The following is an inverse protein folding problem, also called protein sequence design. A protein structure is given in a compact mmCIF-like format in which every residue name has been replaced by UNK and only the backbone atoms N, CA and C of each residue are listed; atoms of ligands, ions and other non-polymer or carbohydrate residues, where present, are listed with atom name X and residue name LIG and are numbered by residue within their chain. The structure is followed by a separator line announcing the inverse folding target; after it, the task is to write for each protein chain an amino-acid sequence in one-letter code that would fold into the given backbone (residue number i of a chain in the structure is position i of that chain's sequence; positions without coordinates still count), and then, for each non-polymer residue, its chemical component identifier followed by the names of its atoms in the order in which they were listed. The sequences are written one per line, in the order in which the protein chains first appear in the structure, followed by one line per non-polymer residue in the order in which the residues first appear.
data_IF_007755875292
#
_entry.id   IF_007755875292
#
_cell.length_a   1.000
_cell.length_b   1.000
_cell.length_c   1.000
_cell.angle_alpha   90.00
_cell.angle_beta   90.00
_cell.angle_gamma   90.00
#
_symmetry.space_group_name_H-M   'P 1'
#
loop_
_entity.id
_entity.type
_entity.pdbx_description
1 polymer ?
#
# COMPACT_ATOMS: atom_id res chain seq x y z
N UNK A 1 -54.24 5.24 4.34
CA UNK A 1 -53.39 4.42 5.07
C UNK A 1 -52.43 3.82 4.09
N UNK A 2 -52.27 3.25 3.23
CA UNK A 2 -51.42 3.42 2.20
C UNK A 2 -50.07 4.29 1.73
N UNK A 3 -50.64 6.01 2.31
CA UNK A 3 -49.80 6.84 2.28
C UNK A 3 -48.83 6.92 3.22
N UNK A 4 -48.54 6.27 4.38
CA UNK A 4 -47.75 6.58 5.66
C UNK A 4 -46.53 5.34 5.16
N UNK A 5 -47.18 4.10 4.49
CA UNK A 5 -46.29 3.18 4.64
C UNK A 5 -45.11 3.71 3.49
N UNK A 6 -45.61 4.42 2.10
CA UNK A 6 -44.59 4.58 1.58
C UNK A 6 -43.27 5.94 2.00
N UNK A 7 -43.94 6.34 2.99
CA UNK A 7 -43.49 7.87 3.80
C UNK A 7 -42.00 7.13 4.23
N UNK A 8 -42.68 5.71 5.12
CA UNK A 8 -41.50 4.83 6.01
C UNK A 8 -39.95 4.34 5.29
N UNK A 9 -40.60 3.92 4.14
CA UNK A 9 -39.66 3.11 2.92
C UNK A 9 -38.21 4.15 2.98
N UNK A 10 -39.39 5.37 2.17
CA UNK A 10 -38.33 6.37 1.77
C UNK A 10 -37.36 7.40 3.15
N UNK A 11 -38.12 7.10 4.18
CA UNK A 11 -37.05 8.07 5.27
C UNK A 11 -35.98 6.39 5.23
N UNK A 12 -35.98 5.53 5.56
CA UNK A 12 -35.51 4.11 5.62
C UNK A 12 -34.05 4.07 4.86
N UNK A 13 -34.53 4.68 3.30
CA UNK A 13 -33.35 4.49 2.23
C UNK A 13 -32.62 5.72 2.15
N UNK A 14 -32.58 6.72 2.61
CA UNK A 14 -32.23 7.92 3.06
C UNK A 14 -30.70 8.17 3.95
N UNK A 15 -30.49 6.79 5.11
CA UNK A 15 -29.71 6.61 5.87
C UNK A 15 -28.92 5.51 5.65
N UNK A 16 -29.01 5.06 4.37
CA UNK A 16 -27.89 3.42 4.01
C UNK A 16 -26.74 4.40 3.10
N UNK A 17 -26.73 5.69 2.82
CA UNK A 17 -25.61 6.39 2.16
C UNK A 17 -24.20 6.23 3.05
N UNK A 18 -24.29 5.80 4.13
CA UNK A 18 -23.03 5.81 4.78
C UNK A 18 -22.29 4.51 5.62
N UNK A 19 -22.19 3.24 4.46
CA UNK A 19 -21.21 2.59 5.60
C UNK A 19 -20.37 1.61 4.77
N UNK A 20 -19.64 1.42 3.44
CA UNK A 20 -18.97 0.26 3.12
C UNK A 20 -17.18 0.19 3.84
N UNK A 21 -17.09 -0.43 4.52
CA UNK A 21 -15.85 -1.25 5.34
C UNK A 21 -15.02 -0.82 4.44
N UNK A 22 -13.86 -0.33 5.10
CA UNK A 22 -12.48 -0.80 4.87
C UNK A 22 -12.25 -1.27 6.65
N UNK A 23 -12.84 -2.63 6.65
CA UNK A 23 -11.25 -2.97 7.44
C UNK A 23 -10.28 -3.05 7.34
N UNK A 24 -9.01 -2.82 7.08
CA UNK A 24 -7.81 -2.77 6.73
C UNK A 24 -7.37 -3.96 7.89
N UNK A 25 -7.65 -4.94 7.54
CA UNK A 25 -7.24 -6.36 8.14
C UNK A 25 -6.54 -7.65 6.99
N UNK A 26 -5.46 -7.34 7.01
CA UNK A 26 -4.14 -8.13 6.32
C UNK A 26 -4.41 -8.16 4.63
N UNK A 27 -2.90 -8.63 4.44
CA UNK A 27 -2.06 -8.51 3.33
C UNK A 27 -1.74 -6.32 2.87
N UNK A 28 -0.65 -5.96 2.57
CA UNK A 28 0.45 -6.52 2.48
C UNK A 28 1.54 -5.57 3.12
N UNK A 29 2.66 -5.86 3.33
CA UNK A 29 3.58 -5.24 4.42
C UNK A 29 3.69 -4.06 4.39
N UNK A 30 3.11 -3.37 5.62
CA UNK A 30 3.72 -2.16 6.66
C UNK A 30 4.50 -1.17 5.46
N UNK A 31 3.51 0.09 5.60
CA UNK A 31 3.97 1.74 5.48
C UNK A 31 5.00 1.71 5.03
N UNK A 32 5.27 2.01 3.70
CA UNK A 32 6.84 2.29 2.90
C UNK A 32 6.42 3.47 1.89
N UNK A 33 5.97 4.99 2.41
CA UNK A 33 6.75 6.03 2.11
C UNK A 33 7.65 5.85 0.98
N UNK A 34 7.46 5.55 -0.12
CA UNK A 34 7.68 6.18 -1.54
C UNK A 34 8.08 7.34 -1.95
N UNK A 35 9.28 7.94 -0.72
CA UNK A 35 9.54 8.84 -1.24
C UNK A 35 11.07 8.33 -1.83
N UNK A 36 10.87 8.99 -3.62
CA UNK A 36 11.96 8.80 -4.04
C UNK A 36 13.65 8.82 -3.65
N UNK A 37 13.41 8.04 -2.65
CA UNK A 37 15.16 8.08 -2.48
C UNK A 37 16.05 6.87 -3.44
N UNK A 38 16.28 7.20 -4.62
CA UNK A 38 17.21 6.31 -5.35
C UNK A 38 17.78 5.82 -4.40
N UNK A 39 17.92 4.37 -4.48
CA UNK A 39 18.00 3.31 -3.46
C UNK A 39 19.52 3.42 -3.04
N UNK A 40 19.66 3.64 -1.83
CA UNK A 40 21.43 3.66 -1.09
C UNK A 40 22.17 2.39 -1.49
N UNK A 41 22.12 1.58 -1.73
CA UNK A 41 22.57 0.27 -1.97
C UNK A 41 22.61 -0.65 -3.60
N UNK A 42 23.17 -0.49 -3.82
CA UNK A 42 23.25 -0.78 -5.24
C UNK A 42 24.44 -2.47 -5.61
N UNK A 43 24.02 -3.54 -6.63
CA UNK A 43 24.83 -4.50 -6.87
C UNK A 43 25.90 -4.01 -8.17
N UNK A 44 27.17 -4.28 -7.96
CA UNK A 44 28.21 -3.90 -8.82
C UNK A 44 27.71 -4.58 -10.29
N UNK A 45 27.51 -6.06 -10.16
CA UNK A 45 27.04 -6.72 -11.17
C UNK A 45 25.31 -6.45 -11.89
N UNK A 46 24.75 -6.23 -10.66
CA UNK A 46 23.28 -5.74 -11.37
C UNK A 46 22.81 -4.47 -10.95
N UNK A 47 22.89 -3.54 -11.50
CA UNK A 47 23.02 -2.26 -11.20
C UNK A 47 21.53 -1.74 -11.02
N UNK A 48 20.95 -2.10 -11.65
CA UNK A 48 19.09 -1.89 -11.17
C UNK A 48 18.81 -2.67 -10.04
N UNK A 49 19.40 -3.52 -9.19
CA UNK A 49 19.12 -3.77 -8.16
C UNK A 49 19.46 -2.30 -7.07
N UNK A 50 18.51 -1.86 -6.75
CA UNK A 50 18.12 -0.67 -5.69
C UNK A 50 18.14 -0.66 -4.59
N UNK A 51 18.54 -0.65 -3.63
CA UNK A 51 18.02 -1.40 -2.21
C UNK A 51 18.50 0.07 -0.95
N UNK A 52 16.86 0.22 -0.16
CA UNK A 52 17.44 1.46 0.99
C UNK A 52 17.96 0.51 2.11
N UNK A 53 18.52 -0.56 2.04
CA UNK A 53 19.20 -1.57 3.31
C UNK A 53 20.48 -2.34 2.74
N UNK A 54 21.46 -2.15 3.50
CA UNK A 54 22.55 -2.97 3.36
C UNK A 54 22.08 -4.95 3.26
N UNK A 55 22.89 -5.53 2.66
CA UNK A 55 22.38 -6.57 2.69
C UNK A 55 23.27 -7.89 1.18
N UNK A 56 22.60 -8.68 0.90
CA UNK A 56 22.54 -9.48 -0.30
C UNK A 56 22.16 -9.49 -1.78
N UNK A 57 22.24 -9.05 -2.73
CA UNK A 57 22.06 -8.77 -3.90
C UNK A 57 21.25 -10.30 -4.39
N UNK A 58 19.72 -10.18 -4.88
CA UNK A 58 18.70 -11.42 -4.45
C UNK A 58 19.36 -12.46 -6.10
N UNK A 59 19.92 -11.71 -6.98
CA UNK A 59 20.23 -11.97 -8.25
C UNK A 59 21.65 -13.13 -8.03
N UNK A 60 23.19 -12.54 -7.50
CA UNK A 60 23.62 -13.17 -7.76
C UNK A 60 24.45 -13.24 -6.22
N UNK A 61 23.86 -13.01 -5.26
CA UNK A 61 24.22 -13.33 -3.80
C UNK A 61 25.39 -12.59 -3.06
N UNK A 62 25.63 -11.50 -4.19
CA UNK A 62 26.98 -11.23 -3.31
C UNK A 62 26.78 -10.03 -2.73
N UNK A 63 27.26 -9.68 -2.15
CA UNK A 63 26.83 -8.13 -0.81
C UNK A 63 26.47 -6.63 -1.87
N UNK A 64 25.68 -6.19 -1.61
CA UNK A 64 25.01 -4.71 -1.84
C UNK A 64 26.31 -3.45 -1.61
N UNK A 65 26.95 -2.69 -1.91
CA UNK A 65 27.16 -1.91 -2.08
C UNK A 65 26.46 -0.36 -1.59
N UNK A 66 27.45 0.76 -0.88
CA UNK A 66 26.28 1.99 -0.83
C UNK A 66 26.50 2.74 -2.29
N UNK A 67 26.15 3.27 -2.51
CA UNK A 67 25.84 4.41 -3.88
C UNK A 67 26.00 5.31 -3.40
N UNK A 68 27.23 6.21 -2.91
CA UNK A 68 27.42 7.58 -2.82
C UNK A 68 27.21 8.42 -3.78
N UNK A 69 26.03 9.89 -3.65
CA UNK A 69 25.55 10.23 -5.20
C UNK A 69 26.38 11.61 -5.59
#
# INVERSE_FOLDING_TARGET
MRKIIFGAVVLAALLSACNNTVKQKKNVVSEQKKTEIAGRYTCTMHPDVLKDKPGVCPKCGMDLVEKDN
#
